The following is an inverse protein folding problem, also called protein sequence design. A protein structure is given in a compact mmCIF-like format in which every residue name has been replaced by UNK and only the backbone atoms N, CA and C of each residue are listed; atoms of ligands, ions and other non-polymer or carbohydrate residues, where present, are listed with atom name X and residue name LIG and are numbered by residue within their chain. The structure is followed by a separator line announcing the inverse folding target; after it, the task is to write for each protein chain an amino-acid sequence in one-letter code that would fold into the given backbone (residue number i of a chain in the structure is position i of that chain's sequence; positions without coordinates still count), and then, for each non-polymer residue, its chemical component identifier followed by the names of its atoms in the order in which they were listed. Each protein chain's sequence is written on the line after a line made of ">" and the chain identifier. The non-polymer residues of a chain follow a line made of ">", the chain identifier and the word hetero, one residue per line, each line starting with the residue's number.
data_IF_419948441750
#
_entry.id   IF_419948441750
#
_cell.length_a   1.000
_cell.length_b   1.000
_cell.length_c   1.000
_cell.angle_alpha   90.00
_cell.angle_beta   90.00
_cell.angle_gamma   90.00
#
_symmetry.space_group_name_H-M   'P 1'
#
loop_
_entity.id
_entity.type
_entity.pdbx_description
1 polymer ?
#
# COMPACT_ATOMS: atom_id res chain seq x y z
N UNK A 1 13.53 -7.54 -1.97
CA UNK A 1 12.35 -7.94 -1.26
C UNK A 1 11.59 -8.62 -2.07
N UNK A 2 10.88 -8.99 -1.05
CA UNK A 2 9.95 -10.10 -1.42
C UNK A 2 8.27 -9.71 -1.86
N UNK A 3 7.55 -10.52 -3.17
CA UNK A 3 6.50 -9.93 -3.71
C UNK A 3 5.78 -10.67 -2.52
N UNK A 4 4.25 -10.25 -1.70
CA UNK A 4 3.48 -11.05 -1.18
C UNK A 4 1.86 -11.00 -2.23
N UNK A 5 1.75 -12.80 -2.63
CA UNK A 5 0.11 -12.70 -3.15
C UNK A 5 -0.43 -12.92 -2.43
N UNK A 6 -1.64 -12.64 -2.43
CA UNK A 6 -2.59 -12.75 -1.59
C UNK A 6 -4.31 -12.95 -2.62
N UNK A 7 -4.74 -13.85 -1.74
CA UNK A 7 -6.02 -14.17 -3.23
C UNK A 7 -7.18 -13.52 -1.95
N UNK A 8 -7.92 -12.48 -2.60
CA UNK A 8 -8.98 -11.97 -1.64
C UNK A 8 -10.44 -12.66 -2.43
N UNK A 9 -11.20 -13.23 -1.32
CA UNK A 9 -12.28 -13.70 -1.56
C UNK A 9 -13.78 -12.84 -1.60
N UNK A 10 -14.33 -13.02 -1.68
CA UNK A 10 -15.87 -12.51 -2.50
C UNK A 10 -15.95 -11.16 -0.93
N UNK A 11 -16.14 -9.53 -1.09
CA UNK A 11 -16.07 -8.79 0.17
C UNK A 11 -14.72 -8.90 1.17
N UNK A 12 -14.17 -9.60 0.71
CA UNK A 12 -12.79 -9.32 1.97
C UNK A 12 -12.04 -7.86 1.39
N UNK A 13 -11.72 -7.55 2.14
CA UNK A 13 -10.88 -6.27 2.41
C UNK A 13 -9.24 -6.47 2.67
N UNK A 14 -8.54 -5.47 1.70
CA UNK A 14 -7.41 -5.32 2.53
C UNK A 14 -7.05 -3.81 2.23
N UNK A 15 -6.30 -3.83 3.14
CA UNK A 15 -5.56 -2.39 2.93
C UNK A 15 -4.13 -1.98 2.60
N UNK A 16 -3.54 -1.39 1.81
CA UNK A 16 -2.39 -1.56 1.18
C UNK A 16 -1.62 0.16 1.01
N UNK A 17 -0.36 -0.04 1.78
CA UNK A 17 0.25 1.19 1.16
C UNK A 17 0.69 1.37 -0.08
N UNK A 18 0.02 2.47 -1.00
CA UNK A 18 0.09 2.79 -2.12
C UNK A 18 1.40 2.78 -3.29
N UNK A 19 2.17 2.97 -2.27
CA UNK A 19 3.63 2.93 -3.26
C UNK A 19 4.37 1.32 -2.79
N UNK A 20 3.53 0.33 -2.30
CA UNK A 20 4.10 -1.15 -2.22
C UNK A 20 2.79 -1.96 -2.68
N UNK A 21 1.86 -1.41 -3.65
CA UNK A 21 0.88 -2.32 -4.79
C UNK A 21 1.59 -3.01 -6.18
N UNK A 22 2.07 -3.58 -6.46
CA UNK A 22 2.20 -3.58 -7.38
C UNK A 22 1.34 -4.15 -8.74
N UNK A 23 0.34 -5.05 -7.98
CA UNK A 23 -0.67 -5.23 -9.44
C UNK A 23 -1.44 -5.71 -8.59
N UNK A 24 -2.93 -5.73 -9.07
CA UNK A 24 -4.12 -6.45 -8.70
C UNK A 24 -5.24 -6.94 -10.03
N UNK A 25 -6.01 -8.04 -9.80
CA UNK A 25 -7.23 -8.22 -11.02
C UNK A 25 -8.08 -7.22 -10.69
N UNK A 26 -8.63 -7.42 -12.21
CA UNK A 26 -9.69 -6.28 -12.20
C UNK A 26 -10.95 -6.77 -12.19
N UNK A 27 -11.31 -7.85 -11.21
CA UNK A 27 -12.32 -8.14 -10.28
C UNK A 27 -11.96 -7.46 -8.99
N UNK A 28 -10.64 -7.07 -8.59
CA UNK A 28 -10.77 -6.44 -7.17
C UNK A 28 -11.39 -4.86 -7.15
N UNK A 29 -12.45 -4.44 -6.27
CA UNK A 29 -12.56 -2.86 -6.11
C UNK A 29 -11.04 -2.18 -5.63
N UNK A 30 -10.94 -1.32 -6.04
CA UNK A 30 -9.60 -0.16 -4.89
C UNK A 30 -10.57 1.46 -5.18
N UNK A 31 -10.22 1.72 -3.88
CA UNK A 31 -10.35 3.24 -3.62
C UNK A 31 -9.01 3.33 -2.81
N UNK A 32 -8.28 4.91 -3.16
CA UNK A 32 -7.08 5.30 -2.76
C UNK A 32 -8.17 6.24 -1.65
N UNK A 33 -7.78 6.00 -0.43
CA UNK A 33 -7.56 6.85 0.69
C UNK A 33 -6.49 7.74 1.50
N UNK A 34 -6.90 8.59 1.06
CA UNK A 34 -5.60 10.36 1.85
C UNK A 34 -5.65 9.86 3.57
N UNK A 35 -4.94 9.46 3.74
CA UNK A 35 -5.20 9.57 5.47
C UNK A 35 -4.34 10.41 5.65
N UNK A 36 -4.84 12.14 5.60
CA UNK A 36 -4.68 12.97 5.59
C UNK A 36 -5.68 14.23 6.49
N UNK A 37 -5.77 14.32 8.05
CA UNK A 37 -6.18 14.96 8.92
C UNK A 37 -5.00 15.48 9.65
N UNK A 38 -5.02 16.89 9.56
CA UNK A 38 -4.54 18.07 10.10
C UNK A 38 -3.54 17.63 11.18
N UNK A 39 -3.52 16.59 11.86
CA UNK A 39 -3.17 16.08 13.75
C UNK A 39 -1.69 15.40 12.96
N UNK A 40 -1.40 14.96 11.53
CA UNK A 40 -0.44 14.14 10.80
C UNK A 40 1.15 14.39 10.09
N UNK A 41 0.81 16.08 10.58
CA UNK A 41 1.99 16.86 9.52
C UNK A 41 3.30 16.76 11.05
N UNK A 42 3.35 15.80 12.22
CA UNK A 42 3.88 15.70 12.96
C UNK A 42 5.00 14.60 12.22
N UNK A 43 4.76 13.48 11.27
CA UNK A 43 6.13 12.65 10.78
C UNK A 43 6.23 13.18 9.60
N UNK A 44 7.26 14.43 9.47
CA UNK A 44 7.57 15.03 8.24
C UNK A 44 7.01 15.21 6.73
N UNK A 45 5.77 15.77 6.48
CA UNK A 45 5.69 16.28 5.42
C UNK A 45 5.31 15.33 4.42
N UNK A 46 5.29 14.57 4.26
CA UNK A 46 4.87 13.15 3.42
C UNK A 46 3.53 12.85 3.62
N UNK A 47 2.02 13.15 3.11
CA UNK A 47 1.45 12.11 3.73
C UNK A 47 1.18 10.96 3.12
N UNK A 48 0.62 9.88 4.15
CA UNK A 48 0.49 8.44 3.67
C UNK A 48 -0.70 7.99 2.78
N UNK A 49 -0.39 7.87 1.60
CA UNK A 49 -1.71 6.98 0.86
C UNK A 49 -1.81 5.86 0.79
N UNK A 50 -3.13 6.15 1.16
CA UNK A 50 -3.07 4.09 1.47
C UNK A 50 -4.06 3.78 0.42
N UNK A 51 -4.23 2.51 -0.15
CA UNK A 51 -5.01 2.00 -0.66
C UNK A 51 -6.26 0.61 -0.40
N UNK A 52 -7.69 0.93 -0.37
CA UNK A 52 -8.18 -0.06 0.03
C UNK A 52 -8.88 -0.83 -1.25
N UNK A 53 -8.53 -2.20 -0.96
CA UNK A 53 -8.64 -3.13 -2.45
C UNK A 53 -9.94 -4.25 -1.67
N UNK A 54 -10.94 -4.68 -2.72
CA UNK A 54 -11.51 -5.45 -2.04
C UNK A 54 -11.98 -6.61 -3.12
N UNK A 55 -11.94 -7.73 -2.51
CA UNK A 55 -12.18 -9.00 -3.50
C UNK A 55 -13.47 -8.84 -4.18
N UNK A 56 -13.41 -10.14 -4.73
CA UNK A 56 -12.59 -11.14 -5.07
C UNK A 56 -11.44 -11.22 -5.81
N UNK A 57 -10.83 -11.22 -5.55
CA UNK A 57 -8.86 -11.54 -6.80
C UNK A 57 -7.91 -11.98 -5.95
N UNK A 58 -7.20 -11.46 -7.19
CA UNK A 58 -5.46 -11.51 -6.79
C UNK A 58 -5.01 -10.52 -6.73
N UNK A 59 -4.30 -10.32 -5.45
CA UNK A 59 -3.09 -9.06 -5.11
C UNK A 59 -1.97 -9.34 -5.12
N UNK A 60 -1.10 -8.49 -5.36
CA UNK A 60 0.38 -8.23 -5.51
C UNK A 60 0.91 -7.45 -4.86
N UNK A 61 1.42 -7.71 -3.80
CA UNK A 61 2.26 -6.42 -2.93
C UNK A 61 3.28 -6.81 -3.12
N UNK A 62 4.48 -5.51 -2.88
CA UNK A 62 5.63 -5.86 -2.41
C UNK A 62 6.33 -5.62 -0.86
N UNK A 63 6.41 -6.37 -0.05
CA UNK A 63 6.86 -6.35 1.20
C UNK A 63 8.24 -5.36 1.19
N UNK A 64 7.33 -4.46 2.33
CA UNK A 64 8.32 -3.21 2.94
C UNK A 64 9.92 -4.13 3.33
N UNK A 65 10.83 -4.29 2.37
CA UNK A 65 12.03 -4.50 3.01
C UNK A 65 12.38 -3.24 1.36
N UNK A 66 12.81 -1.75 1.63
CA UNK A 66 13.60 -1.09 1.71
C UNK A 66 13.56 -0.04 2.34
N UNK A 67 14.34 -0.48 3.34
CA UNK A 67 14.85 1.13 4.42
C UNK A 67 15.72 1.38 3.18
N UNK A 68 15.83 2.27 2.35
CA UNK A 68 16.34 2.80 1.79
C UNK A 68 17.74 3.41 2.57
N UNK A 69 18.55 3.05 2.87
CA UNK A 69 19.74 3.44 3.57
C UNK A 69 20.32 4.77 2.61
N UNK A 70 19.90 6.14 2.85
CA UNK A 70 20.34 7.28 2.29
C UNK A 70 21.73 6.83 2.67
N UNK A 71 23.05 6.25 2.27
CA UNK A 71 23.91 6.56 2.78
C UNK A 71 24.37 7.91 2.43
N UNK A 72 24.23 8.94 3.56
CA UNK A 72 24.63 10.60 3.75
C UNK A 72 26.26 9.83 3.80
N UNK A 73 27.13 10.03 3.03
CA UNK A 73 28.56 10.19 3.11
C UNK A 73 28.59 11.64 2.71
N UNK A 74 29.05 12.76 3.54
CA UNK A 74 29.17 13.88 3.31
C UNK A 74 30.22 14.28 4.43
#
# INVERSE_FOLDING_TARGET
>A
GDFIDRQLASGETLTVSTGNLAAFSGSVDYAIQRVGGVRRTLFGGEGVVMTRLTGPGRVLMQSLKRKREKSIMT
#
